data_IF_863567878438
#
_entry.id   IF_863567878438
#
_cell.length_a   1.000
_cell.length_b   1.000
_cell.length_c   1.000
_cell.angle_alpha   90.00
_cell.angle_beta   90.00
_cell.angle_gamma   90.00
#
_symmetry.space_group_name_H-M   'P 1'
#
loop_
_entity.id
_entity.type
_entity.pdbx_description
1 polymer ?
#
# COMPACT_ATOMS: atom_id res chain seq x y z
N UNK A 1 9.96 -3.36 -0.83
CA UNK A 1 8.28 -4.09 -0.39
C UNK A 1 8.73 -5.09 -1.30
N UNK A 2 7.96 -6.79 -0.43
CA UNK A 2 8.79 -7.67 -1.00
C UNK A 2 7.47 -8.97 -0.45
N UNK A 3 7.27 -9.55 -2.27
CA UNK A 3 5.73 -9.98 -2.04
C UNK A 3 5.47 -11.04 -1.82
N UNK A 4 6.25 -11.74 -1.31
CA UNK A 4 6.69 -13.21 -0.31
C UNK A 4 6.00 -12.68 0.93
N UNK A 5 6.77 -11.55 1.58
CA UNK A 5 6.13 -11.23 2.78
C UNK A 5 5.41 -10.81 2.82
N UNK A 6 4.78 -9.78 2.11
CA UNK A 6 3.32 -9.07 1.81
C UNK A 6 2.23 -10.53 1.98
N UNK A 7 2.30 -11.31 1.16
CA UNK A 7 1.84 -12.40 0.80
C UNK A 7 1.55 -13.21 2.39
N UNK A 8 2.77 -13.37 3.06
CA UNK A 8 2.84 -14.19 4.40
C UNK A 8 2.08 -13.09 5.41
N UNK A 9 1.93 -11.89 4.96
CA UNK A 9 1.15 -11.09 6.39
C UNK A 9 -0.57 -11.01 6.08
N UNK A 10 -1.04 -11.14 4.82
CA UNK A 10 -2.33 -10.61 4.32
C UNK A 10 -2.81 -11.97 4.18
N UNK A 11 -2.25 -13.70 4.21
CA UNK A 11 -3.30 -14.69 3.70
C UNK A 11 -3.39 -15.15 2.52
N UNK A 12 -3.11 -14.34 1.46
CA UNK A 12 -3.77 -14.12 0.11
C UNK A 12 -2.45 -13.97 -0.54
N UNK A 13 -2.79 -14.38 -1.93
CA UNK A 13 -1.25 -14.14 -2.95
C UNK A 13 -1.12 -12.17 -3.02
N UNK A 14 -0.44 -11.76 -3.05
CA UNK A 14 0.42 -10.59 -3.29
C UNK A 14 1.58 -10.51 -4.55
N UNK A 15 1.46 -9.62 -5.07
CA UNK A 15 2.35 -9.06 -6.11
C UNK A 15 2.33 -7.45 -5.85
N UNK A 16 3.84 -7.53 -5.97
CA UNK A 16 4.56 -5.93 -6.00
C UNK A 16 5.63 -5.73 -6.73
N UNK A 17 5.59 -4.72 -7.84
CA UNK A 17 6.86 -4.28 -8.58
C UNK A 17 7.33 -3.23 -7.45
N UNK A 18 8.23 -3.36 -7.06
CA UNK A 18 8.77 -2.19 -5.77
C UNK A 18 9.66 -1.15 -6.63
N UNK A 19 8.88 -0.53 -7.79
CA UNK A 19 9.60 0.49 -8.64
C UNK A 19 8.28 2.02 -8.08
N UNK A 20 8.54 3.26 -8.07
CA UNK A 20 7.71 4.06 -8.33
C UNK A 20 6.76 4.13 -9.92
N UNK A 21 5.48 3.84 -9.63
CA UNK A 21 4.54 3.99 -10.96
C UNK A 21 4.71 2.13 -11.33
N UNK A 22 5.59 1.01 -10.14
CA UNK A 22 5.36 0.15 -10.25
C UNK A 22 3.49 -0.46 -9.69
N UNK A 23 2.77 -1.60 -10.02
CA UNK A 23 1.65 -1.92 -9.88
C UNK A 23 1.81 -3.02 -8.48
N UNK A 24 0.89 -3.25 -8.08
CA UNK A 24 0.99 -4.18 -6.91
C UNK A 24 -0.76 -4.42 -6.63
N UNK A 25 -0.66 -5.95 -6.54
CA UNK A 25 -2.25 -6.65 -6.01
C UNK A 25 -2.04 -7.34 -4.71
N UNK A 26 -3.12 -7.25 -3.45
CA UNK A 26 -3.47 -7.90 -2.55
C UNK A 26 -4.43 -8.84 -2.29
N UNK A 27 -4.69 -9.09 -1.51
CA UNK A 27 -5.59 -10.60 -0.91
C UNK A 27 -6.15 -11.07 -2.51
N UNK A 28 -5.02 -11.70 -3.17
CA UNK A 28 -5.54 -12.47 -4.68
C UNK A 28 -6.37 -11.56 -5.48
N UNK A 29 -5.91 -10.18 -5.42
CA UNK A 29 -6.37 -9.10 -6.41
C UNK A 29 -7.70 -8.53 -6.21
N UNK A 30 -8.29 -8.75 -4.55
CA UNK A 30 -9.13 -7.76 -4.59
C UNK A 30 -8.98 -6.09 -4.16
N UNK A 31 -7.53 -6.25 -3.86
CA UNK A 31 -7.05 -4.68 -3.65
C UNK A 31 -5.92 -4.78 -4.46
N UNK A 32 -5.65 -3.67 -5.19
CA UNK A 32 -4.88 -3.39 -6.64
C UNK A 32 -4.74 -1.88 -6.57
N UNK A 33 -3.00 -1.46 -6.83
CA UNK A 33 -3.04 -0.06 -7.20
C UNK A 33 -1.54 -0.20 -7.34
N UNK A 34 -1.16 1.24 -7.26
CA UNK A 34 0.10 1.38 -7.44
C UNK A 34 1.37 2.77 -6.94
N UNK A 35 2.21 2.21 -6.96
CA UNK A 35 3.82 2.86 -6.13
C UNK A 35 3.80 4.35 -6.49
N UNK A 36 2.88 5.35 -5.63
CA UNK A 36 3.24 6.52 -5.99
C UNK A 36 4.58 6.87 -5.43
N UNK A 37 4.79 6.90 -4.58
CA UNK A 37 6.36 7.13 -3.76
C UNK A 37 7.01 6.34 -3.12
N UNK A 38 8.15 5.77 -3.25
CA UNK A 38 9.26 4.78 -2.79
C UNK A 38 10.27 5.24 -1.87
N UNK A 39 10.59 5.36 -0.91
CA UNK A 39 11.75 5.59 -0.14
C UNK A 39 12.23 4.86 0.77
N UNK A 40 13.17 3.95 0.23
CA UNK A 40 13.51 2.56 1.07
C UNK A 40 14.10 3.12 2.26
N UNK A 41 13.05 2.57 3.65
CA UNK A 41 13.46 2.37 5.05
C UNK A 41 12.92 3.94 5.69
N UNK A 42 11.68 4.80 5.06
CA UNK A 42 11.64 5.96 5.25
C UNK A 42 10.06 6.31 4.92
N UNK A 43 9.90 6.20 3.93
CA UNK A 43 8.45 6.18 3.32
C UNK A 43 7.76 5.24 2.20
N UNK A 44 6.47 5.47 1.86
CA UNK A 44 5.98 4.40 1.23
C UNK A 44 4.93 5.25 0.85
N UNK A 45 4.32 5.46 -0.45
CA UNK A 45 3.22 6.13 -0.35
C UNK A 45 2.35 5.25 -2.15
N UNK A 46 0.90 5.09 -1.48
CA UNK A 46 0.56 3.99 -2.32
C UNK A 46 -1.28 4.76 -2.88
N UNK A 47 -1.34 4.54 -3.96
CA UNK A 47 -2.62 4.57 -4.80
C UNK A 47 -3.31 3.12 -4.21
N UNK A 48 -4.57 2.89 -3.33
CA UNK A 48 -5.43 1.64 -3.85
C UNK A 48 -6.88 2.14 -4.08
N UNK A 49 -7.00 0.88 -4.60
CA UNK A 49 -8.30 1.03 -5.25
C UNK A 49 -8.73 -0.81 -4.74
N UNK A 50 -10.34 -1.10 -4.23
CA UNK A 50 -11.12 -2.54 -3.90
C UNK A 50 -11.75 -2.48 -5.76
N UNK A 51 -12.02 -4.17 -5.72
CA UNK A 51 -13.06 -4.40 -6.96
C UNK A 51 -14.51 -3.81 -6.06
N UNK A 52 -15.16 -3.28 -4.97
CA UNK A 52 -15.81 -3.54 -4.30
C UNK A 52 -16.28 -1.65 -4.63
N UNK A 53 -15.09 -0.70 -4.98
CA UNK A 53 -15.62 0.50 -5.14
C UNK A 53 -16.37 1.20 -6.17
N UNK A 54 -17.09 2.28 -5.71
CA UNK A 54 -17.84 3.22 -6.65
C UNK A 54 -17.47 3.21 -8.24
N UNK A 55 -17.72 2.51 -9.65
CA UNK A 55 -17.74 3.00 -10.24
C UNK A 55 -17.51 4.50 -11.00
N UNK A 56 -16.14 4.85 -10.73
CA UNK A 56 -15.28 5.95 -11.23
C UNK A 56 -14.77 6.78 -9.99
N UNK A 57 -15.00 5.86 -8.71
CA UNK A 57 -14.41 6.72 -7.47
C UNK A 57 -13.33 6.78 -7.65
N UNK A 58 -12.45 7.91 -7.45
CA UNK A 58 -10.74 8.21 -7.59
C UNK A 58 -10.03 7.20 -6.26
N UNK A 59 -8.67 6.83 -6.33
CA UNK A 59 -7.99 5.70 -5.67
C UNK A 59 -8.07 6.31 -4.38
N UNK A 60 -7.82 5.64 -3.53
CA UNK A 60 -7.49 6.22 -2.40
C UNK A 60 -5.82 6.31 -1.90
N UNK A 61 -5.47 7.03 -1.19
CA UNK A 61 -3.87 7.51 -0.86
C UNK A 61 -3.67 6.77 0.33
N UNK A 62 -2.63 5.58 0.49
CA UNK A 62 -2.23 5.10 1.89
C UNK A 62 -0.72 5.89 1.56
N UNK A 63 -0.24 6.31 3.06
CA UNK A 63 0.61 6.92 3.11
C UNK A 63 1.56 5.92 4.43
N UNK A 64 2.68 5.43 4.25
CA UNK A 64 3.46 5.26 5.09
C UNK A 64 4.70 6.32 5.78
N UNK A 65 4.69 6.48 6.91
CA UNK A 65 6.73 7.05 6.94
C UNK A 65 6.94 6.54 8.39
N UNK A 66 8.24 5.99 7.97
CA UNK A 66 9.20 5.24 8.88
C UNK A 66 9.78 5.84 9.72
N UNK A 67 10.00 6.50 10.86
CA UNK A 67 10.84 7.38 11.72
C UNK A 67 11.53 6.26 12.54
N UNK A 68 12.90 6.19 12.28
CA UNK A 68 13.99 5.79 12.97
C UNK A 68 13.89 6.50 14.67
N UNK A 69 13.60 5.71 15.15
CA UNK A 69 13.74 5.82 16.91
C UNK A 69 15.20 5.36 17.50
N UNK A 70 15.30 5.35 18.58
CA UNK A 70 16.58 5.14 19.66
C UNK A 70 15.75 3.51 20.31
N UNK A 71 14.45 2.58 20.24
CA UNK A 71 14.30 1.92 21.00
C UNK A 71 12.86 1.15 19.38
N UNK A 72 13.00 1.38 18.36
CA UNK A 72 12.63 0.73 17.43
C UNK A 72 12.55 1.87 15.83
N UNK A 73 10.91 1.52 15.60
CA UNK A 73 10.96 2.11 14.59
C UNK A 73 9.08 2.62 14.21
N UNK A 74 9.38 4.10 14.67
CA UNK A 74 7.44 4.73 14.57
C UNK A 74 7.06 4.66 13.35
N UNK A 75 5.67 3.70 13.50
CA UNK A 75 5.42 3.33 11.87
C UNK A 75 3.80 4.31 11.39
N UNK A 76 4.03 5.72 11.04
CA UNK A 76 2.89 6.96 10.67
C UNK A 76 2.19 6.30 9.33
N UNK A 77 1.18 5.79 9.77
CA UNK A 77 -0.18 5.45 8.97
C UNK A 77 -1.12 6.48 8.51
N UNK A 78 -1.26 6.55 6.76
CA UNK A 78 -2.45 7.86 6.89
C UNK A 78 -3.17 7.14 5.66
N UNK A 79 -4.44 7.16 6.00
CA UNK A 79 -4.78 6.28 4.81
C UNK A 79 -5.72 7.65 4.47
N UNK A 80 -6.42 8.30 3.35
CA UNK A 80 -6.95 9.44 2.95
C UNK A 80 -7.59 8.94 1.75
N UNK A 81 -9.25 9.57 1.29
CA UNK A 81 -9.81 9.67 -0.20
C UNK A 81 -10.38 7.99 -0.28
N UNK A 82 -10.45 7.44 1.35
CA UNK A 82 -11.37 6.15 1.05
C UNK A 82 -12.49 7.12 1.04
N UNK A 83 -13.54 5.76 -0.10
CA UNK A 83 -15.13 6.39 -0.03
C UNK A 83 -15.83 6.09 1.36
N UNK A 84 -16.40 6.80 1.77
CA UNK A 84 -16.99 7.01 3.08
C UNK A 84 -18.23 5.92 2.27
N UNK A 85 -18.93 5.16 2.43
CA UNK A 85 -20.55 4.57 2.73
C UNK A 85 -21.05 5.32 2.18
#
# INVERSE_FOLDING_TARGET
>A
MNAKKHSDFTGGKATCNPKVGGNFTAWDGYIFGKNLELRKGKKIMQEWRTTEWPKGYPPSILELSFISQEEGTELIMTHSKVPAE
#
